data_IF_006199755902
#
_entry.id   IF_006199755902
#
_cell.length_a   1.000
_cell.length_b   1.000
_cell.length_c   1.000
_cell.angle_alpha   90.00
_cell.angle_beta   90.00
_cell.angle_gamma   90.00
#
_symmetry.space_group_name_H-M   'P 1'
#
loop_
_entity.id
_entity.type
_entity.pdbx_description
1 polymer ?
#
# COMPACT_ATOMS: atom_id res chain seq x y z
N UNK A 1 11.30 26.12 -7.16
CA UNK A 1 11.05 25.29 -8.16
C UNK A 1 10.51 26.18 -9.40
N UNK A 2 11.27 25.81 -10.59
CA UNK A 2 10.49 26.93 -11.70
C UNK A 2 9.19 25.44 -11.96
N UNK A 3 8.19 26.12 -12.57
CA UNK A 3 6.97 25.46 -13.31
C UNK A 3 7.08 23.75 -14.29
N UNK A 4 8.79 24.45 -15.27
CA UNK A 4 9.27 23.00 -15.81
C UNK A 4 9.68 21.86 -15.02
N UNK A 5 10.17 22.21 -13.74
CA UNK A 5 10.94 21.65 -12.68
C UNK A 5 9.85 20.73 -12.01
N UNK A 6 8.68 21.59 -11.74
CA UNK A 6 7.11 21.09 -10.86
C UNK A 6 6.55 20.34 -11.81
N UNK A 7 6.31 20.60 -12.54
CA UNK A 7 5.92 19.21 -14.02
C UNK A 7 6.33 18.34 -14.16
N UNK A 8 8.44 18.03 -14.27
CA UNK A 8 8.78 16.88 -14.42
C UNK A 8 8.38 15.79 -13.42
N UNK A 9 8.13 16.61 -12.09
CA UNK A 9 8.12 15.69 -11.04
C UNK A 9 6.66 15.35 -10.80
N UNK A 10 5.61 15.77 -11.21
CA UNK A 10 4.73 15.46 -11.50
C UNK A 10 4.75 14.44 -12.07
N UNK A 11 5.05 13.93 -13.32
CA UNK A 11 5.24 13.01 -14.33
C UNK A 11 5.97 12.32 -14.23
N UNK A 12 6.80 12.40 -13.01
CA UNK A 12 7.90 10.79 -12.81
C UNK A 12 7.00 10.05 -11.23
N UNK A 13 5.90 11.12 -11.55
CA UNK A 13 5.10 10.26 -9.76
C UNK A 13 4.65 8.66 -9.90
N UNK A 14 4.65 8.07 -11.20
CA UNK A 14 4.23 6.47 -11.72
C UNK A 14 5.06 6.07 -11.81
N UNK A 15 6.64 6.72 -12.05
CA UNK A 15 7.36 5.48 -12.67
C UNK A 15 7.51 4.37 -11.88
N UNK A 16 7.70 3.55 -12.42
CA UNK A 16 7.78 1.85 -12.07
C UNK A 16 6.94 2.04 -11.18
N UNK A 17 5.62 2.27 -10.74
CA UNK A 17 4.69 2.13 -10.02
C UNK A 17 4.40 0.39 -9.43
N UNK A 18 4.17 -0.01 -10.70
CA UNK A 18 4.22 -1.51 -11.30
C UNK A 18 5.10 -2.29 -10.38
N UNK A 19 6.19 -2.18 -10.43
CA UNK A 19 7.88 -2.66 -10.12
C UNK A 19 8.03 -2.62 -8.60
N UNK A 20 7.40 -1.14 -8.11
CA UNK A 20 7.45 -1.04 -6.29
C UNK A 20 6.03 -1.48 -5.71
N UNK A 21 4.95 -1.69 -6.52
CA UNK A 21 3.87 -2.48 -5.75
C UNK A 21 4.13 -4.01 -5.62
N UNK A 22 4.62 -4.47 -6.67
CA UNK A 22 5.33 -5.99 -6.58
C UNK A 22 6.42 -6.14 -5.73
N UNK A 23 7.34 -5.61 -5.39
CA UNK A 23 7.69 -5.67 -4.62
C UNK A 23 7.80 -5.76 -2.60
N UNK A 24 6.46 -5.10 -2.67
CA UNK A 24 5.85 -5.15 -1.39
C UNK A 24 5.01 -6.23 -1.10
N UNK A 25 4.70 -6.51 -2.48
CA UNK A 25 3.28 -7.95 -2.72
C UNK A 25 4.27 -9.00 -1.99
N UNK A 26 5.54 -8.83 -2.89
CA UNK A 26 6.48 -9.78 -2.38
C UNK A 26 6.53 -10.42 -1.31
N UNK A 27 7.25 -8.79 -0.27
CA UNK A 27 7.84 -8.93 0.89
C UNK A 27 6.07 -9.50 2.03
N UNK A 28 5.08 -9.11 1.62
CA UNK A 28 3.92 -9.30 2.39
C UNK A 28 3.50 -10.79 2.10
N UNK A 29 3.75 -11.24 1.02
CA UNK A 29 3.45 -12.92 0.78
C UNK A 29 4.66 -13.46 1.39
N UNK A 30 5.99 -13.34 1.27
CA UNK A 30 6.78 -14.03 1.94
C UNK A 30 6.64 -14.01 3.65
N UNK A 31 6.36 -12.65 3.87
CA UNK A 31 5.89 -12.56 5.27
C UNK A 31 4.78 -13.09 5.77
N UNK A 32 4.05 -13.60 5.25
CA UNK A 32 2.26 -14.80 5.02
C UNK A 32 3.00 -15.80 5.17
N UNK A 33 3.38 -16.62 4.43
CA UNK A 33 3.62 -17.87 4.08
C UNK A 33 4.69 -18.39 5.25
N UNK A 34 6.09 -17.62 5.75
CA UNK A 34 6.33 -17.55 7.01
C UNK A 34 5.82 -18.01 8.01
N UNK A 35 4.65 -17.12 7.98
CA UNK A 35 4.10 -17.34 9.61
C UNK A 35 2.27 -17.86 9.85
N UNK A 36 1.95 -18.81 8.64
CA UNK A 36 1.24 -19.55 8.39
C UNK A 36 1.27 -20.59 7.87
N UNK A 37 1.98 -21.34 7.33
CA UNK A 37 2.46 -22.91 7.35
C UNK A 37 3.03 -23.31 7.97
N UNK A 38 4.45 -22.08 8.20
CA UNK A 38 5.71 -23.02 8.65
C UNK A 38 6.37 -23.29 8.36
N UNK A 39 7.71 -23.80 7.98
CA UNK A 39 9.02 -24.47 7.59
C UNK A 39 8.65 -25.82 7.41
N UNK A 40 7.44 -26.09 8.01
CA UNK A 40 7.38 -27.49 7.37
C UNK A 40 8.58 -28.84 7.69
N UNK A 41 9.66 -28.46 8.19
CA UNK A 41 10.55 -29.07 8.11
C UNK A 41 11.46 -29.30 6.72
N UNK A 42 10.54 -28.63 5.27
CA UNK A 42 11.06 -29.41 4.25
C UNK A 42 11.82 -27.78 3.46
N UNK A 43 11.97 -26.61 4.10
CA UNK A 43 12.35 -25.38 2.73
C UNK A 43 13.25 -24.94 3.96
N UNK A 44 14.35 -23.78 3.20
CA UNK A 44 14.74 -23.00 4.69
C UNK A 44 13.84 -21.43 4.03
N UNK A 45 13.69 -20.47 5.22
CA UNK A 45 13.33 -19.37 4.69
C UNK A 45 13.21 -18.40 3.86
N UNK A 46 14.74 -18.74 3.27
CA UNK A 46 15.27 -18.45 1.79
C UNK A 46 14.60 -18.94 0.40
N UNK A 47 14.59 -20.54 0.82
CA UNK A 47 13.75 -20.98 0.00
C UNK A 47 12.45 -20.19 -0.09
N UNK A 48 11.63 -19.94 0.80
CA UNK A 48 9.88 -19.59 0.56
C UNK A 48 10.44 -18.25 -0.27
N UNK A 49 11.55 -17.25 0.15
CA UNK A 49 12.30 -15.83 -0.27
C UNK A 49 12.29 -15.86 -2.02
N UNK A 50 12.59 -17.02 -2.33
CA UNK A 50 13.10 -17.70 -4.24
C UNK A 50 11.85 -17.92 -4.52
N UNK A 51 11.29 -18.72 -3.72
CA UNK A 51 9.82 -18.95 -4.86
C UNK A 51 8.62 -18.27 -5.18
N UNK A 52 8.68 -17.19 -3.66
CA UNK A 52 7.93 -15.79 -3.98
C UNK A 52 8.06 -15.24 -4.71
N UNK A 53 9.98 -14.71 -4.74
CA UNK A 53 10.43 -13.79 -5.60
C UNK A 53 10.40 -14.35 -7.17
N UNK A 54 9.68 -15.46 -7.97
CA UNK A 54 9.52 -15.75 -9.04
C UNK A 54 8.60 -15.42 -9.68
N UNK A 55 7.18 -15.12 -9.03
CA UNK A 55 6.01 -14.87 -9.09
C UNK A 55 6.16 -13.28 -9.29
N UNK A 56 6.61 -12.59 -8.30
CA UNK A 56 6.42 -11.23 -8.02
C UNK A 56 7.51 -10.25 -8.27
N UNK A 57 8.82 -11.04 -8.74
CA UNK A 57 9.68 -9.65 -9.04
C UNK A 57 9.79 -10.28 -10.53
N UNK A 58 10.57 -9.38 -11.30
CA UNK A 58 10.74 -9.07 -12.35
C UNK A 58 12.04 -9.52 -13.21
N UNK A 59 13.07 -9.54 -12.10
CA UNK A 59 14.53 -9.39 -12.09
C UNK A 59 14.64 -10.39 -10.79
N UNK A 60 15.16 -11.74 -10.99
CA UNK A 60 15.25 -12.33 -10.01
C UNK A 60 16.23 -11.94 -8.85
N UNK A 61 16.13 -12.04 -7.46
CA UNK A 61 17.15 -12.05 -6.78
C UNK A 61 18.54 -12.63 -6.68
N UNK A 62 19.67 -12.35 -6.64
CA UNK A 62 21.07 -13.29 -6.67
C UNK A 62 20.98 -14.17 -5.46
N UNK A 63 21.65 -15.46 -6.12
CA UNK A 63 21.87 -16.67 -5.11
C UNK A 63 22.65 -15.79 -3.68
N UNK A 64 23.31 -15.00 -3.94
CA UNK A 64 23.52 -14.90 -1.98
C UNK A 64 23.23 -13.62 -2.03
N UNK A 65 21.92 -13.51 -2.48
CA UNK A 65 20.90 -12.37 -1.68
C UNK A 65 20.57 -13.07 -0.20
N UNK A 66 20.40 -12.48 0.31
CA UNK A 66 20.43 -12.50 2.37
C UNK A 66 19.43 -11.48 2.78
N UNK A 67 18.39 -10.89 2.09
CA UNK A 67 17.66 -9.89 1.96
C UNK A 67 16.74 -9.50 3.69
N UNK A 68 16.31 -11.60 3.72
CA UNK A 68 15.87 -11.60 4.92
C UNK A 68 16.20 -11.83 6.61
N UNK A 69 17.50 -11.62 6.09
CA UNK A 69 18.43 -11.12 7.70
C UNK A 69 18.08 -9.89 7.76
N UNK A 70 18.13 -8.95 6.63
CA UNK A 70 17.73 -7.49 7.39
C UNK A 70 16.60 -7.36 7.18
N UNK A 71 15.37 -7.93 7.29
CA UNK A 71 13.84 -8.24 7.75
C UNK A 71 13.52 -7.55 8.84
N UNK A 72 14.20 -6.54 9.23
CA UNK A 72 13.96 -6.42 10.52
C UNK A 72 12.45 -6.14 11.33
N UNK A 73 11.15 -5.79 9.99
CA UNK A 73 9.75 -4.97 10.19
C UNK A 73 8.97 -6.55 10.90
N UNK A 74 9.38 -7.69 10.13
CA UNK A 74 8.74 -8.88 10.87
C UNK A 74 9.53 -10.10 11.60
N UNK A 75 10.61 -9.45 11.82
CA UNK A 75 11.61 -10.24 12.66
C UNK A 75 11.89 -9.66 13.89
N UNK A 76 12.02 -8.39 14.84
CA UNK A 76 12.56 -7.58 14.82
C UNK A 76 11.24 -6.24 15.02
N UNK A 77 10.34 -6.19 14.93
CA UNK A 77 9.49 -5.47 14.34
C UNK A 77 7.99 -5.87 15.16
N UNK A 78 6.45 -5.07 14.96
CA UNK A 78 5.27 -5.62 15.02
C UNK A 78 4.73 -5.88 13.56
N UNK A 79 5.45 -6.48 12.53
CA UNK A 79 4.80 -6.88 11.74
C UNK A 79 5.04 -8.04 11.02
N UNK A 80 5.36 -9.05 12.12
CA UNK A 80 4.77 -10.16 11.97
C UNK A 80 3.12 -10.80 11.26
N UNK A 81 3.49 -11.27 10.05
CA UNK A 81 2.28 -12.10 9.73
C UNK A 81 1.51 -10.70 9.25
N UNK A 82 2.36 -9.58 9.93
CA UNK A 82 1.21 -8.03 9.61
C UNK A 82 2.28 -7.05 8.57
N UNK A 83 3.03 -7.53 7.46
CA UNK A 83 3.38 -6.42 6.36
C UNK A 83 2.92 -6.46 5.32
N UNK A 84 1.82 -6.82 5.06
CA UNK A 84 0.70 -6.76 4.03
C UNK A 84 -0.11 -5.11 4.78
N UNK A 85 0.13 -5.19 6.07
CA UNK A 85 -0.44 -3.48 6.48
C UNK A 85 -0.06 -2.60 6.07
N UNK A 86 1.00 -1.96 5.42
CA UNK A 86 1.15 -1.39 4.58
C UNK A 86 0.45 -1.05 2.94
N UNK A 87 0.48 -2.17 2.52
CA UNK A 87 -0.58 -1.90 1.87
C UNK A 87 -2.28 -1.86 1.89
N UNK A 88 -2.72 -2.60 2.58
CA UNK A 88 -3.99 -2.28 3.38
C UNK A 88 -4.29 -0.98 3.40
N UNK A 89 -3.20 -0.50 4.45
CA UNK A 89 -3.43 0.83 4.87
C UNK A 89 -3.36 2.22 3.62
N UNK A 90 -2.40 1.70 2.56
CA UNK A 90 -2.76 2.47 1.76
C UNK A 90 -3.51 2.48 0.03
N UNK A 91 -4.11 1.13 0.81
CA UNK A 91 -5.69 1.58 0.07
C UNK A 91 -6.82 2.44 0.98
N UNK A 92 -6.74 2.55 2.02
CA UNK A 92 -7.62 3.33 2.90
C UNK A 92 -7.22 4.40 3.09
N UNK A 93 -5.53 5.22 2.89
CA UNK A 93 -5.56 6.42 2.65
C UNK A 93 -5.85 6.87 0.82
N UNK A 94 -5.28 5.72 0.16
CA UNK A 94 -6.01 6.49 -1.17
C UNK A 94 -7.22 6.99 -1.35
N UNK A 95 -8.13 5.84 -1.14
CA UNK A 95 -9.16 6.07 -1.11
C UNK A 95 -10.20 7.23 -0.49
N UNK A 96 -9.41 7.53 1.24
CA UNK A 96 -9.30 8.86 2.03
C UNK A 96 -9.21 10.27 1.18
N UNK A 97 -7.83 9.80 0.72
CA UNK A 97 -7.46 11.27 -0.13
C UNK A 97 -8.56 11.69 -1.32
N UNK A 98 -9.43 10.31 -1.74
CA UNK A 98 -9.94 10.34 -3.06
C UNK A 98 -11.37 11.25 -2.72
N UNK A 99 -11.41 11.52 -1.43
CA UNK A 99 -12.61 12.08 -0.96
C UNK A 99 -12.55 13.65 -0.93
N UNK A 100 -11.00 14.50 -0.86
CA UNK A 100 -10.57 15.50 -1.07
C UNK A 100 -10.79 15.55 -2.76
N UNK A 101 -10.44 14.69 -3.72
CA UNK A 101 -10.52 14.77 -4.71
C UNK A 101 -11.68 15.30 -5.72
N UNK A 102 -12.58 14.54 -4.71
CA UNK A 102 -14.10 14.60 -5.55
C UNK A 102 -15.05 15.56 -5.31
N UNK A 103 -14.38 16.48 -3.90
CA UNK A 103 -14.74 18.17 -3.87
C UNK A 103 -14.19 19.24 -4.46
N UNK A 104 -13.33 18.65 -4.88
CA UNK A 104 -11.83 19.66 -5.72
C UNK A 104 -11.16 19.76 -4.79
N UNK A 105 -9.81 19.87 -5.13
CA UNK A 105 -8.83 20.43 -4.25
C UNK A 105 -8.37 21.96 -3.97
N UNK A 106 -8.57 22.79 -5.13
CA UNK A 106 -9.11 24.27 -4.90
C UNK A 106 -9.80 24.70 -4.56
N UNK A 107 -11.29 23.79 -4.43
CA UNK A 107 -12.41 24.84 -3.39
C UNK A 107 -11.58 24.30 -1.80
N UNK A 108 -11.40 25.24 -1.35
CA UNK A 108 -10.96 25.75 0.19
C UNK A 108 -11.85 25.53 1.40
N UNK A 109 -13.05 26.14 0.84
CA UNK A 109 -14.37 25.40 2.09
C UNK A 109 -14.71 23.83 1.86
N UNK A 110 -14.77 23.12 1.15
CA UNK A 110 -14.72 22.02 0.95
C UNK A 110 -14.05 20.97 1.08
N UNK A 111 -12.80 21.55 0.82
CA UNK A 111 -11.41 20.93 1.42
C UNK A 111 -11.41 20.74 2.91
N UNK A 112 -11.54 22.13 3.38
CA UNK A 112 -12.13 22.33 5.07
C UNK A 112 -13.46 21.54 5.65
N UNK A 113 -14.13 21.39 5.11
CA UNK A 113 -15.30 20.78 5.64
C UNK A 113 -14.82 19.24 5.73
N UNK A 114 -14.22 18.08 4.44
CA UNK A 114 -13.65 17.46 4.27
C UNK A 114 -12.44 16.82 5.71
N UNK A 115 -11.25 17.67 5.90
CA UNK A 115 -10.56 17.81 6.73
C UNK A 115 -10.53 18.31 8.02
N UNK A 116 -12.11 18.41 8.34
CA UNK A 116 -12.52 18.52 9.51
C UNK A 116 -12.99 17.28 9.97
N UNK A 117 -14.60 16.49 9.20
CA UNK A 117 -14.82 15.44 8.87
C UNK A 117 -13.52 14.38 9.01
N UNK A 118 -12.46 14.44 8.89
CA UNK A 118 -11.26 13.22 8.30
C UNK A 118 -10.33 13.58 10.23
N UNK A 119 -10.58 14.61 10.55
CA UNK A 119 -10.03 15.36 12.02
C UNK A 119 -11.16 14.22 13.15
N UNK A 120 -12.30 14.50 12.77
CA UNK A 120 -13.61 14.29 13.83
C UNK A 120 -13.75 12.62 13.96
N UNK A 121 -13.15 11.96 12.61
CA UNK A 121 -13.29 10.20 12.57
C UNK A 121 -11.73 9.67 12.85
N UNK A 122 -10.93 9.87 11.70
CA UNK A 122 -10.12 8.89 11.52
C UNK A 122 -9.14 9.47 12.25
N UNK A 123 -9.17 10.24 12.81
CA UNK A 123 -7.52 11.22 13.57
C UNK A 123 -8.24 11.31 15.44
N UNK A 124 -9.64 11.27 15.87
CA UNK A 124 -9.65 11.58 16.47
C UNK A 124 -10.04 10.07 17.30
N UNK A 125 -10.80 9.41 16.72
CA UNK A 125 -11.83 7.96 17.44
C UNK A 125 -10.37 6.87 18.16
N UNK A 126 -9.06 6.79 17.66
CA UNK A 126 -8.34 5.92 18.04
C UNK A 126 -8.88 4.43 18.04
N UNK A 127 -8.37 3.59 18.85
CA UNK A 127 -8.81 2.16 19.01
C UNK A 127 -10.36 2.64 19.54
N UNK A 128 -10.49 3.01 19.96
CA UNK A 128 -11.74 3.17 20.95
C UNK A 128 -13.52 2.74 19.81
N UNK A 129 -13.27 2.71 18.72
CA UNK A 129 -14.22 2.36 17.72
C UNK A 129 -13.60 1.52 16.57
N UNK A 130 -14.56 0.55 15.91
CA UNK A 130 -13.87 -0.31 15.36
C UNK A 130 -13.33 0.82 13.50
N UNK A 131 -12.13 0.12 12.91
CA UNK A 131 -11.55 0.75 12.29
C UNK A 131 -12.50 1.11 10.52
N UNK A 132 -13.10 -0.43 10.56
CA UNK A 132 -14.21 -0.29 9.22
C UNK A 132 -15.10 1.09 9.76
N UNK A 133 -15.76 0.78 10.68
CA UNK A 133 -16.69 1.94 11.31
C UNK A 133 -16.06 3.17 11.29
N UNK A 134 -15.29 4.25 11.56
CA UNK A 134 -14.39 5.42 11.60
C UNK A 134 -14.04 5.35 10.21
N UNK A 135 -14.08 4.45 9.14
CA UNK A 135 -13.49 4.72 7.68
C UNK A 135 -14.73 4.94 7.30
N UNK A 136 -15.89 4.32 7.45
CA UNK A 136 -17.49 4.27 6.72
C UNK A 136 -18.04 5.68 7.10
N UNK A 137 -17.56 6.00 8.09
CA UNK A 137 -18.10 7.39 9.02
C UNK A 137 -17.53 8.32 8.43
N UNK A 138 -16.32 8.23 7.81
CA UNK A 138 -15.63 9.75 7.33
C UNK A 138 -15.80 9.40 5.78
N UNK A 139 -15.95 8.51 5.34
CA UNK A 139 -16.09 8.35 3.94
C UNK A 139 -17.62 8.17 2.94
N UNK A 140 -18.23 7.41 3.83
CA UNK A 140 -20.04 7.48 3.51
C UNK A 140 -20.14 6.18 2.92
N UNK A 141 -18.62 5.29 2.84
CA UNK A 141 -18.98 3.75 2.42
C UNK A 141 -17.52 2.99 2.55
N UNK A 142 -17.74 1.85 2.62
CA UNK A 142 -16.75 0.62 2.49
C UNK A 142 -15.32 1.08 1.51
N UNK A 143 -14.16 0.80 1.58
CA UNK A 143 -13.21 1.15 1.49
C UNK A 143 -13.07 0.51 -0.43
N UNK A 144 -12.63 1.26 -1.11
CA UNK A 144 -11.48 0.62 -2.31
C UNK A 144 -10.56 1.01 -2.83
N UNK A 145 -10.14 0.18 -3.91
CA UNK A 145 -8.80 -0.09 -4.06
C UNK A 145 -8.87 0.75 -5.28
N UNK A 146 -10.02 1.30 -6.06
CA UNK A 146 -9.52 2.14 -7.22
C UNK A 146 -9.12 3.10 -7.01
N UNK A 147 -9.16 4.09 -6.04
CA UNK A 147 -7.93 5.20 -5.55
C UNK A 147 -6.78 4.90 -6.03
N UNK A 148 -6.37 3.84 -5.03
CA UNK A 148 -5.04 3.65 -5.15
C UNK A 148 -4.14 3.28 -6.39
N UNK A 149 -4.94 2.27 -7.49
CA UNK A 149 -4.81 1.93 -8.54
C UNK A 149 -4.73 3.35 -9.41
N UNK A 150 -5.92 4.33 -9.68
CA UNK A 150 -5.58 5.43 -10.36
C UNK A 150 -4.49 6.00 -10.19
N UNK A 151 -4.10 6.46 -8.38
CA UNK A 151 -3.01 7.32 -8.00
C UNK A 151 -1.42 6.65 -8.46
N UNK A 152 -1.23 5.35 -8.54
CA UNK A 152 -0.18 4.50 -9.13
C UNK A 152 -0.14 4.35 -10.88
N UNK A 153 -0.90 4.77 -11.60
CA UNK A 153 -1.60 4.25 -13.46
C UNK A 153 -1.64 2.85 -13.54
N UNK A 154 -2.68 2.40 -12.70
CA UNK A 154 -2.45 0.97 -12.96
C UNK A 154 -4.43 0.27 -12.44
N UNK A 155 -5.02 1.31 -12.80
CA UNK A 155 -6.42 1.12 -13.49
C UNK A 155 -6.09 0.75 -14.85
N UNK A 156 -6.93 -0.30 -15.20
CA UNK A 156 -6.90 -1.15 -16.63
C UNK A 156 -8.13 -0.31 -17.11
N UNK A 157 -8.19 0.54 -17.96
CA UNK A 157 -8.58 1.58 -19.14
C UNK A 157 -9.14 -0.10 -20.32
N UNK A 158 -10.54 0.34 -20.35
CA UNK A 158 -10.45 -1.17 -21.58
C UNK A 158 -10.15 -1.10 -23.01
N UNK A 159 -8.64 -1.00 -22.91
CA UNK A 159 -8.73 -0.79 -23.75
C UNK A 159 -6.79 -1.20 -24.42
N UNK A 160 -7.13 -2.57 -23.29
CA UNK A 160 -5.71 -3.30 -23.45
C UNK A 160 -6.38 -4.86 -23.67
N UNK A 161 -6.47 -5.15 -25.02
CA UNK A 161 -7.04 -6.95 -25.92
C UNK A 161 -5.44 -6.68 -26.87
#
# INVERSE_FOLDING_TARGET
PSRGAWNKLKAAKTYRAASRLLRQLQFSVTDLILHSEGLNGKASPHDVYKEVAQKYLITQPMQFDRFLCGFSHIFAGGYAAGYFSYKWAEVLSADAFSAFEEVGLDNEDKVRETGERFRDTVLALGGGRDASKVFEDFRGRPPTADALLRHEGLLVGAGAK
#
